data_IF_402245444096
#
_entry.id   IF_402245444096
#
_cell.length_a   1.000
_cell.length_b   1.000
_cell.length_c   1.000
_cell.angle_alpha   90.00
_cell.angle_beta   90.00
_cell.angle_gamma   90.00
#
_symmetry.space_group_name_H-M   'P 1'
#
loop_
_entity.id
_entity.type
_entity.pdbx_description
1 polymer ?
#
# COMPACT_ATOMS: atom_id res chain seq x y z
N UNK A 1 -73.30 67.08 5.53
CA UNK A 1 -71.78 66.86 6.17
C UNK A 1 -71.45 66.19 7.22
N UNK A 2 -70.99 64.91 7.17
CA UNK A 2 -69.53 64.92 6.71
C UNK A 2 -69.41 63.76 8.33
N UNK A 3 -68.66 62.78 8.62
CA UNK A 3 -68.25 61.36 7.71
C UNK A 3 -68.34 60.35 8.66
N UNK A 4 -68.71 59.13 8.23
CA UNK A 4 -68.68 57.68 8.82
C UNK A 4 -67.27 57.32 8.93
N UNK A 5 -66.53 56.92 9.74
CA UNK A 5 -65.18 56.25 10.11
C UNK A 5 -65.63 54.72 10.48
N UNK A 6 -64.88 53.76 9.30
CA UNK A 6 -64.73 52.88 8.76
C UNK A 6 -63.95 52.20 9.48
N UNK A 7 -64.20 51.28 10.33
CA UNK A 7 -63.23 50.63 11.02
C UNK A 7 -62.25 49.29 9.95
N UNK A 8 -61.27 49.79 9.91
CA UNK A 8 -59.94 48.42 9.58
C UNK A 8 -59.48 47.59 10.27
N UNK A 9 -59.70 46.38 9.91
CA UNK A 9 -58.97 45.00 10.75
C UNK A 9 -57.65 45.01 9.42
N UNK A 10 -56.76 45.45 10.36
CA UNK A 10 -55.25 44.60 9.24
C UNK A 10 -55.16 42.95 10.38
N UNK A 11 -55.88 42.38 9.06
CA UNK A 11 -55.02 40.55 9.50
C UNK A 11 -53.48 40.75 8.99
N UNK A 12 -52.63 40.58 10.48
CA UNK A 12 -51.31 40.60 10.04
C UNK A 12 -51.10 39.16 9.74
N UNK A 13 -50.61 38.24 8.71
CA UNK A 13 -49.73 36.97 8.52
C UNK A 13 -48.52 37.25 9.01
N UNK A 14 -48.45 36.81 9.55
CA UNK A 14 -46.26 36.44 10.33
C UNK A 14 -45.91 35.53 9.70
N UNK A 15 -45.26 35.62 8.98
CA UNK A 15 -44.55 34.72 8.05
C UNK A 15 -43.23 34.08 9.04
N UNK A 16 -43.62 32.86 9.97
CA UNK A 16 -42.67 32.65 11.00
C UNK A 16 -41.47 31.87 10.02
N UNK A 17 -40.61 32.47 10.12
CA UNK A 17 -38.69 32.27 9.02
C UNK A 17 -38.43 31.04 9.99
N UNK A 18 -38.53 29.90 10.11
CA UNK A 18 -37.78 29.01 10.88
C UNK A 18 -36.59 29.13 10.64
N UNK A 19 -35.65 29.30 11.12
CA UNK A 19 -34.14 29.17 10.73
C UNK A 19 -33.56 27.84 10.91
N UNK A 20 -33.04 27.15 9.79
CA UNK A 20 -33.15 25.62 10.13
C UNK A 20 -31.70 25.58 11.16
N UNK A 21 -32.20 24.25 11.97
CA UNK A 21 -31.10 24.42 13.24
C UNK A 21 -29.40 24.18 12.63
N UNK A 22 -28.52 24.54 13.58
CA UNK A 22 -26.98 24.48 13.13
C UNK A 22 -26.68 23.25 12.84
N UNK A 23 -26.08 22.59 11.93
CA UNK A 23 -26.22 21.39 11.70
C UNK A 23 -25.21 20.63 12.92
N UNK A 24 -25.29 19.88 13.35
CA UNK A 24 -24.21 19.30 14.55
C UNK A 24 -22.71 19.17 13.82
N UNK A 25 -21.58 19.24 14.34
CA UNK A 25 -20.51 19.43 13.80
C UNK A 25 -20.13 18.08 13.72
N UNK A 26 -19.94 17.11 12.10
CA UNK A 26 -19.52 16.02 11.94
C UNK A 26 -18.07 16.03 13.00
N UNK A 27 -17.84 15.25 13.85
CA UNK A 27 -16.53 14.91 14.52
C UNK A 27 -16.00 13.91 12.95
N UNK A 28 -15.08 14.90 12.75
CA UNK A 28 -14.28 13.80 11.89
C UNK A 28 -13.33 13.17 12.98
N UNK A 29 -12.89 11.91 12.11
CA UNK A 29 -12.45 10.65 12.94
C UNK A 29 -11.18 11.60 12.43
N UNK A 30 -9.99 11.48 13.83
CA UNK A 30 -8.66 11.27 13.68
C UNK A 30 -7.80 10.55 12.41
N UNK A 31 -7.02 10.52 10.93
CA UNK A 31 -6.04 9.16 10.65
C UNK A 31 -5.61 8.78 11.81
N UNK A 32 -5.47 7.39 11.36
CA UNK A 32 -4.80 6.49 12.83
C UNK A 32 -3.27 6.16 12.15
N UNK A 33 -2.63 5.73 12.87
CA UNK A 33 -0.91 5.40 12.13
C UNK A 33 -0.90 3.91 13.25
N UNK A 34 -1.60 2.64 11.87
CA UNK A 34 -1.10 1.18 12.08
C UNK A 34 -0.04 1.10 12.09
N UNK A 35 1.03 1.31 11.31
CA UNK A 35 2.15 1.29 11.40
C UNK A 35 3.15 2.42 11.39
N UNK A 36 3.53 2.71 12.90
CA UNK A 36 4.26 4.16 12.23
C UNK A 36 5.69 3.78 11.57
N UNK A 37 6.12 5.24 11.34
CA UNK A 37 7.49 5.38 10.03
C UNK A 37 8.65 4.65 10.67
N UNK A 38 8.73 4.49 12.32
CA UNK A 38 10.20 3.86 12.83
C UNK A 38 10.21 2.27 13.32
N UNK A 39 8.78 2.02 13.20
CA UNK A 39 8.31 0.43 13.32
C UNK A 39 9.77 -0.34 13.20
N UNK A 40 10.49 -0.65 12.09
CA UNK A 40 11.68 -1.05 12.51
C UNK A 40 12.99 -1.02 14.05
N UNK A 41 12.38 -0.17 14.61
CA UNK A 41 13.11 -0.23 15.48
C UNK A 41 12.45 -1.21 16.72
N UNK A 42 11.59 -1.70 16.31
CA UNK A 42 10.82 -2.74 17.08
C UNK A 42 10.20 -3.22 16.41
N UNK A 43 11.02 -4.22 15.31
CA UNK A 43 10.63 -5.21 13.92
C UNK A 43 9.19 -6.38 14.72
N UNK A 44 9.94 -7.16 15.82
CA UNK A 44 8.75 -8.07 16.30
C UNK A 44 8.20 -7.38 17.20
N UNK A 45 7.32 -5.62 17.12
CA UNK A 45 6.11 -5.46 17.44
C UNK A 45 4.92 -5.26 16.28
N UNK A 46 5.80 -5.40 14.72
CA UNK A 46 4.76 -4.67 13.96
C UNK A 46 4.93 -5.89 12.58
N UNK A 47 5.81 -6.71 12.35
CA UNK A 47 6.56 -7.52 11.72
C UNK A 47 6.50 -9.08 11.93
N UNK A 48 6.26 -9.89 11.27
CA UNK A 48 7.00 -11.32 11.24
C UNK A 48 8.13 -11.32 10.10
N UNK A 49 8.57 -12.29 9.93
CA UNK A 49 9.31 -13.09 9.39
C UNK A 49 8.95 -14.07 8.67
N UNK A 50 9.11 -14.44 6.87
CA UNK A 50 8.51 -15.31 5.88
C UNK A 50 7.56 -14.47 5.21
N UNK A 51 6.90 -15.36 4.35
CA UNK A 51 5.53 -14.94 3.84
C UNK A 51 4.64 -15.32 4.93
N UNK A 52 3.38 -14.57 5.14
CA UNK A 52 2.27 -15.42 5.74
C UNK A 52 2.13 -16.77 5.73
N UNK A 53 1.80 -17.45 4.23
CA UNK A 53 2.42 -19.02 3.99
C UNK A 53 3.09 -19.63 3.96
N UNK A 54 4.40 -18.95 4.21
CA UNK A 54 6.07 -20.15 4.75
C UNK A 54 6.94 -19.33 3.59
N UNK A 55 8.54 -19.87 3.49
CA UNK A 55 9.54 -19.53 3.09
C UNK A 55 9.84 -19.77 1.43
N UNK A 56 8.54 -19.73 0.32
CA UNK A 56 8.57 -19.92 -0.64
C UNK A 56 7.36 -19.07 -1.56
N UNK A 57 7.88 -18.49 -2.67
CA UNK A 57 6.74 -17.92 -3.41
C UNK A 57 7.03 -18.03 -4.98
N UNK A 58 6.51 -17.35 -6.04
CA UNK A 58 6.81 -17.71 -7.34
C UNK A 58 7.81 -17.42 -8.23
N UNK A 59 9.29 -17.25 -7.53
CA UNK A 59 10.92 -17.17 -7.73
C UNK A 59 11.89 -17.82 -7.53
N UNK A 60 12.92 -17.91 -7.79
CA UNK A 60 13.67 -18.37 -7.49
C UNK A 60 14.82 -18.40 -6.00
N UNK A 61 13.92 -17.75 -5.23
CA UNK A 61 14.45 -17.40 -4.00
C UNK A 61 13.62 -18.41 -2.41
N UNK A 62 14.25 -18.86 -1.57
CA UNK A 62 13.72 -19.20 -0.71
C UNK A 62 14.01 -17.91 0.63
N UNK A 63 12.77 -18.25 1.55
CA UNK A 63 13.10 -17.30 2.76
C UNK A 63 13.57 -17.43 3.90
N UNK A 64 14.02 -16.56 4.63
CA UNK A 64 14.53 -17.11 6.17
C UNK A 64 14.98 -15.83 7.08
N UNK A 65 15.18 -15.93 8.15
CA UNK A 65 15.46 -14.90 8.94
C UNK A 65 16.32 -14.10 8.81
N UNK A 66 18.20 -15.19 8.31
CA UNK A 66 19.13 -14.40 8.72
C UNK A 66 19.38 -14.12 7.73
N UNK A 67 19.13 -13.56 6.05
CA UNK A 67 18.70 -12.41 5.31
C UNK A 67 18.06 -11.34 5.79
N UNK A 68 17.39 -10.97 6.80
CA UNK A 68 16.68 -10.24 7.19
C UNK A 68 17.41 -9.35 8.43
N UNK A 69 17.78 -7.83 8.46
CA UNK A 69 18.76 -7.41 9.50
C UNK A 69 17.89 -5.91 9.26
N UNK A 70 17.82 -5.31 10.57
CA UNK A 70 17.38 -4.03 10.37
C UNK A 70 18.84 -3.27 11.03
N UNK A 71 18.98 -2.40 10.93
CA UNK A 71 20.31 -1.31 11.85
C UNK A 71 19.87 -0.18 11.28
N UNK A 72 20.32 0.98 12.47
CA UNK A 72 19.36 2.21 12.75
C UNK A 72 18.14 2.97 11.97
N UNK A 73 17.27 1.88 11.96
CA UNK A 73 15.71 2.29 11.53
C UNK A 73 15.49 1.78 9.74
N UNK A 74 16.57 0.87 9.35
CA UNK A 74 16.78 0.71 8.05
C UNK A 74 17.03 -0.74 8.20
N UNK A 75 15.50 -1.10 7.27
CA UNK A 75 15.75 -2.74 6.88
C UNK A 75 16.42 -3.01 5.78
N UNK A 76 17.31 -4.11 5.90
CA UNK A 76 17.73 -4.42 4.79
C UNK A 76 17.59 -6.31 4.51
N UNK A 77 17.12 -6.39 3.39
CA UNK A 77 16.76 -7.90 2.98
C UNK A 77 18.15 -8.16 2.11
N UNK A 78 18.69 -9.27 2.22
CA UNK A 78 19.78 -9.51 1.03
C UNK A 78 19.24 -10.74 0.08
N UNK A 79 19.58 -11.11 -0.85
CA UNK A 79 19.38 -11.93 -1.98
C UNK A 79 21.01 -13.05 -2.35
N UNK A 80 21.25 -13.69 -1.29
CA UNK A 80 22.37 -14.52 -1.85
C UNK A 80 22.34 -15.71 -2.59
N UNK A 81 22.99 -15.82 -3.72
CA UNK A 81 22.76 -17.16 -4.57
C UNK A 81 23.89 -18.15 -3.98
N UNK A 82 23.11 -19.15 -3.83
CA UNK A 82 23.53 -20.42 -3.26
C UNK A 82 23.62 -21.75 -4.51
N UNK A 83 23.50 -23.29 -4.01
CA UNK A 83 24.13 -23.95 -4.89
C UNK A 83 23.62 -25.18 -3.69
N UNK A 84 22.67 -26.16 -4.37
CA UNK A 84 22.82 -27.45 -3.63
C UNK A 84 20.79 -27.48 -2.95
N UNK A 85 20.34 -26.32 -3.50
CA UNK A 85 18.81 -26.32 -3.00
C UNK A 85 18.26 -27.18 -4.38
N UNK A 86 16.75 -27.40 -4.47
CA UNK A 86 16.12 -27.95 -5.15
C UNK A 86 15.63 -27.06 -6.39
N UNK A 87 15.67 -27.12 -7.40
CA UNK A 87 15.10 -26.30 -8.42
C UNK A 87 13.69 -25.98 -8.21
N UNK A 88 12.97 -24.40 -8.35
CA UNK A 88 13.68 -23.43 -8.86
C UNK A 88 14.57 -22.62 -8.01
N UNK A 89 15.30 -22.95 -7.02
CA UNK A 89 15.74 -22.20 -6.00
C UNK A 89 16.83 -22.16 -5.86
N UNK A 90 17.51 -20.97 -6.20
CA UNK A 90 18.83 -20.37 -6.82
C UNK A 90 19.52 -19.39 -5.43
N UNK A 91 18.64 -19.17 -4.70
CA UNK A 91 18.83 -18.21 -3.80
C UNK A 91 18.47 -18.41 -2.46
N UNK A 92 19.13 -17.90 -1.58
CA UNK A 92 18.32 -17.50 0.08
C UNK A 92 18.37 -16.17 0.43
N UNK A 93 17.48 -15.61 0.44
CA UNK A 93 16.85 -14.31 0.77
C UNK A 93 15.56 -13.72 2.07
N UNK A 94 15.16 -12.94 2.12
CA UNK A 94 14.58 -12.56 3.33
C UNK A 94 12.90 -12.14 2.76
N UNK A 95 12.07 -12.09 3.62
CA UNK A 95 10.55 -11.84 3.91
C UNK A 95 10.59 -11.16 4.73
N UNK A 96 9.64 -9.97 5.59
CA UNK A 96 8.35 -9.62 6.37
C UNK A 96 7.54 -9.41 6.19
N UNK A 97 6.41 -9.32 6.98
CA UNK A 97 4.83 -9.20 6.83
C UNK A 97 4.61 -8.59 8.09
N UNK A 98 3.50 -7.59 7.87
CA UNK A 98 2.85 -7.16 8.79
C UNK A 98 2.13 -8.15 9.52
N UNK A 99 2.27 -7.79 11.13
CA UNK A 99 1.17 -8.47 11.45
C UNK A 99 -0.67 -7.87 11.38
N UNK A 100 -0.60 -6.60 11.40
CA UNK A 100 -2.12 -6.15 11.32
C UNK A 100 -2.31 -6.88 9.44
N UNK A 101 -3.42 -6.80 9.59
CA UNK A 101 -4.40 -6.66 8.34
C UNK A 101 -4.97 -5.30 8.64
N UNK A 102 -4.88 -4.84 7.00
CA UNK A 102 -5.88 -3.29 6.57
C UNK A 102 -6.95 -3.90 5.78
N UNK A 103 -8.14 -3.07 6.31
CA UNK A 103 -9.05 -3.22 5.16
C UNK A 103 -9.81 -1.98 5.15
N UNK A 104 -10.08 -1.24 3.71
CA UNK A 104 -10.44 -0.42 3.48
C UNK A 104 -11.81 -0.57 3.93
N UNK A 105 -12.34 0.50 4.91
CA UNK A 105 -14.10 0.71 4.96
C UNK A 105 -14.92 1.72 3.65
N UNK A 106 -15.65 1.75 3.67
CA UNK A 106 -16.77 2.46 2.94
C UNK A 106 -16.54 3.89 3.56
N UNK A 107 -16.32 4.86 2.54
CA UNK A 107 -15.63 5.96 2.89
C UNK A 107 -14.61 6.12 3.56
N UNK A 108 -13.74 5.25 3.18
CA UNK A 108 -12.39 5.34 4.30
C UNK A 108 -11.22 5.38 3.03
N UNK A 109 -10.25 4.87 3.36
CA UNK A 109 -8.90 4.31 2.86
C UNK A 109 -7.74 4.04 3.64
N UNK A 110 -6.54 4.36 3.26
CA UNK A 110 -4.93 3.80 3.96
C UNK A 110 -4.40 4.70 3.08
N UNK A 111 -3.19 5.32 3.58
CA UNK A 111 -1.91 5.65 3.09
C UNK A 111 -0.89 4.85 3.48
N UNK A 112 0.19 3.91 2.70
CA UNK A 112 0.85 3.09 2.71
C UNK A 112 2.17 3.59 2.10
N UNK A 113 3.29 3.70 2.59
CA UNK A 113 4.43 4.47 2.40
C UNK A 113 5.43 4.11 2.79
N UNK A 114 6.95 4.39 2.00
CA UNK A 114 8.45 4.06 2.43
C UNK A 114 9.10 4.17 1.86
N UNK A 115 10.19 4.29 1.85
CA UNK A 115 11.36 4.60 0.96
C UNK A 115 12.58 3.39 0.60
N UNK A 116 12.96 3.45 -0.88
CA UNK A 116 13.59 2.67 -1.12
C UNK A 116 14.95 2.78 -1.78
N UNK A 117 15.67 2.01 -1.73
CA UNK A 117 17.18 1.67 -2.63
C UNK A 117 16.79 0.40 -2.74
N UNK A 118 16.82 0.25 -4.07
CA UNK A 118 16.17 -1.09 -4.89
C UNK A 118 17.18 -1.65 -5.94
N UNK A 119 17.80 -2.77 -5.89
CA UNK A 119 18.42 -3.32 -7.12
C UNK A 119 17.34 -3.59 -8.24
N UNK A 120 18.25 -3.61 -9.17
CA UNK A 120 17.37 -3.30 -10.71
C UNK A 120 17.89 -4.43 -11.90
N UNK A 121 18.87 -4.67 -11.27
CA UNK A 121 19.97 -5.90 -11.95
C UNK A 121 18.71 -6.77 -12.48
N UNK A 122 18.84 -7.64 -14.13
CA UNK A 122 18.03 -8.80 -14.32
C UNK A 122 18.04 -9.84 -12.89
N UNK A 123 17.36 -10.94 -12.64
CA UNK A 123 16.89 -11.58 -11.98
C UNK A 123 16.59 -10.84 -10.35
N UNK A 124 16.71 -9.02 -10.21
CA UNK A 124 16.44 -9.09 -8.96
C UNK A 124 15.51 -9.06 -8.88
N UNK A 125 14.11 -9.21 -7.82
CA UNK A 125 12.92 -8.75 -7.43
C UNK A 125 12.70 -8.71 -6.55
N UNK A 126 13.01 -7.63 -5.64
CA UNK A 126 12.26 -6.56 -4.87
C UNK A 126 10.92 -6.33 -5.03
N UNK A 127 9.72 -6.82 -3.86
CA UNK A 127 8.63 -6.05 -3.85
C UNK A 127 7.75 -5.38 -2.46
N UNK A 128 7.23 -4.45 -2.79
CA UNK A 128 6.48 -3.21 -1.54
C UNK A 128 5.03 -3.97 -1.96
N UNK A 129 3.99 -4.60 -1.08
CA UNK A 129 3.31 -5.09 -1.93
C UNK A 129 1.80 -5.36 -0.51
N UNK A 130 0.71 -5.28 -1.35
CA UNK A 130 -0.74 -5.54 -0.35
C UNK A 130 -1.31 -6.51 -1.22
N UNK A 131 -1.00 -8.05 -0.10
CA UNK A 131 -1.97 -9.39 -0.64
C UNK A 131 -2.86 -9.35 0.18
N UNK A 132 -4.22 -10.16 -0.19
CA UNK A 132 -5.38 -10.68 0.40
C UNK A 132 -4.78 -11.89 2.19
N UNK A 133 -5.23 -11.10 2.76
CA UNK A 133 -5.36 -11.43 4.71
C UNK A 133 -6.05 -13.26 4.22
N UNK A 134 -6.79 -13.44 3.32
CA UNK A 134 -7.58 -15.03 3.24
C UNK A 134 -7.71 -14.82 1.76
N UNK A 135 -7.48 -16.09 0.64
CA UNK A 135 -7.95 -15.87 -0.32
C UNK A 135 -6.85 -15.23 -0.90
N UNK A 136 -7.36 -14.94 -2.55
CA UNK A 136 -6.44 -14.43 -3.71
C UNK A 136 -7.53 -14.42 -4.57
N UNK A 137 -7.47 -12.99 -5.13
CA UNK A 137 -7.65 -11.43 -4.95
C UNK A 137 -8.24 -11.05 -3.44
N UNK A 138 -7.45 -10.20 -2.84
CA UNK A 138 -6.90 -9.03 -3.46
C UNK A 138 -5.54 -9.16 -3.66
N UNK A 139 -4.58 -7.91 -4.48
CA UNK A 139 -3.24 -7.84 -4.80
C UNK A 139 -3.59 -6.53 -5.55
N UNK A 140 -2.19 -5.95 -4.36
CA UNK A 140 -1.99 -4.39 -5.03
C UNK A 140 -0.40 -4.36 -4.98
N UNK A 141 -0.14 -4.30 -6.04
CA UNK A 141 1.77 -4.04 -6.00
C UNK A 141 1.95 -2.51 -5.97
N UNK A 142 2.54 -2.22 -4.42
CA UNK A 142 3.14 -0.72 -4.72
C UNK A 142 3.80 -0.21 -5.18
N UNK A 143 4.75 -1.65 -5.21
CA UNK A 143 6.46 -1.40 -6.00
C UNK A 143 6.85 -2.69 -6.01
N UNK A 144 7.23 -3.12 -7.50
CA UNK A 144 7.91 -4.14 -7.33
C UNK A 144 9.12 -4.15 -8.39
N UNK A 145 10.76 -4.27 -8.35
CA UNK A 145 11.73 -4.31 -9.38
C UNK A 145 11.75 -5.39 -9.86
N UNK A 146 11.49 -5.26 -11.52
CA UNK A 146 11.63 -6.78 -11.92
C UNK A 146 13.26 -6.51 -12.77
N UNK A 147 14.32 -6.41 -12.55
CA UNK A 147 15.69 -6.60 -13.15
C UNK A 147 15.76 -5.79 -14.35
N UNK A 148 14.93 -4.72 -14.99
CA UNK A 148 15.14 -3.68 -15.90
C UNK A 148 15.25 -2.38 -15.97
N UNK A 149 15.34 -2.04 -14.74
CA UNK A 149 16.18 -0.58 -14.95
C UNK A 149 14.62 0.36 -14.23
N UNK A 150 13.49 -0.85 -13.94
CA UNK A 150 12.15 -0.04 -13.85
C UNK A 150 11.45 -0.13 -12.57
N UNK A 151 10.82 0.40 -11.84
CA UNK A 151 9.87 0.05 -10.89
C UNK A 151 7.74 -0.17 -11.63
N UNK A 152 7.69 -0.97 -11.20
CA UNK A 152 6.43 -1.42 -11.47
C UNK A 152 5.32 -1.17 -10.57
N UNK A 153 3.85 -0.64 -11.01
CA UNK A 153 3.28 -0.66 -9.96
C UNK A 153 1.81 -1.24 -10.69
N UNK A 154 1.03 -2.13 -9.77
CA UNK A 154 0.12 -3.09 -10.53
C UNK A 154 -0.92 -2.89 -9.67
N UNK A 155 -2.20 -3.47 -10.26
CA UNK A 155 -3.51 -3.95 -8.82
C UNK A 155 -4.08 -5.14 -9.75
N UNK A 156 -4.28 -6.22 -9.37
CA UNK A 156 -4.79 -7.58 -9.70
C UNK A 156 -6.14 -7.72 -9.29
N UNK A 157 -7.15 -7.56 -10.40
CA UNK A 157 -8.74 -7.60 -9.89
C UNK A 157 -8.75 -9.34 -10.41
N UNK A 158 -8.12 -9.99 -10.92
CA UNK A 158 -7.58 -11.19 -11.28
C UNK A 158 -6.76 -12.06 -11.75
N UNK A 159 -5.84 -12.92 -12.23
CA UNK A 159 -4.51 -13.24 -12.53
C UNK A 159 -4.64 -13.01 -14.02
N UNK A 160 -5.50 -12.63 -14.70
CA UNK A 160 -5.85 -11.99 -16.36
C UNK A 160 -6.49 -10.61 -16.36
N UNK A 161 -6.67 -10.10 -15.20
CA UNK A 161 -7.36 -8.88 -15.34
C UNK A 161 -6.72 -7.55 -14.18
N UNK A 162 -5.05 -7.53 -14.54
CA UNK A 162 -4.08 -6.99 -14.04
C UNK A 162 -4.15 -5.39 -14.78
N UNK A 163 -4.22 -4.10 -14.18
CA UNK A 163 -3.66 -2.86 -14.44
C UNK A 163 -2.25 -2.56 -14.21
N UNK A 164 -1.25 -2.58 -14.74
CA UNK A 164 0.16 -2.39 -14.57
C UNK A 164 0.68 -0.80 -14.94
N UNK A 165 1.82 -0.67 -14.32
CA UNK A 165 2.24 0.40 -15.32
C UNK A 165 3.85 0.56 -14.50
N UNK A 166 5.06 0.56 -15.54
CA UNK A 166 6.39 0.46 -15.40
C UNK A 166 6.53 1.70 -15.61
N UNK A 167 7.77 2.44 -14.70
CA UNK A 167 8.03 3.37 -15.05
C UNK A 167 9.80 3.24 -15.22
N UNK A 168 10.45 4.26 -15.18
CA UNK A 168 12.30 4.45 -15.16
C UNK A 168 12.05 4.68 -13.59
N UNK A 169 13.48 3.77 -13.09
CA UNK A 169 13.48 3.71 -11.90
C UNK A 169 14.93 4.88 -11.69
N UNK A 170 15.07 5.44 -11.76
CA UNK A 170 16.28 6.61 -11.87
C UNK A 170 17.63 6.06 -10.59
N UNK A 171 18.84 6.53 -11.03
CA UNK A 171 19.81 6.08 -9.56
C UNK A 171 19.81 5.53 -8.30
N UNK A 172 19.36 3.97 -8.88
CA UNK A 172 18.62 3.27 -7.65
C UNK A 172 19.54 2.58 -6.48
N UNK A 173 20.91 3.68 -6.25
CA UNK A 173 21.33 3.64 -5.20
C UNK A 173 21.35 4.67 -4.28
N UNK A 174 20.30 5.42 -4.95
CA UNK A 174 20.09 6.99 -4.05
C UNK A 174 18.39 6.34 -3.35
N UNK A 175 17.99 7.00 -2.23
CA UNK A 175 16.41 6.55 -1.77
C UNK A 175 15.77 7.11 -2.58
N UNK A 176 14.43 6.96 -2.65
CA UNK A 176 13.44 7.00 -3.57
C UNK A 176 12.01 6.93 -2.53
N UNK A 177 11.44 7.87 -2.80
CA UNK A 177 9.81 7.42 -1.83
C UNK A 177 8.88 6.83 -2.54
N UNK A 178 8.01 5.81 -2.36
CA UNK A 178 7.20 5.30 -3.01
C UNK A 178 6.01 5.28 -2.18
N UNK A 179 4.51 5.84 -2.28
CA UNK A 179 2.93 6.06 -1.54
C UNK A 179 2.39 5.44 -2.37
N UNK A 180 1.15 4.59 -1.84
CA UNK A 180 -0.13 4.15 -2.17
C UNK A 180 -1.09 4.62 -1.69
N UNK A 181 -2.30 5.90 -1.71
CA UNK A 181 -3.38 6.38 -1.48
C UNK A 181 -4.29 5.06 -1.71
N UNK A 182 -4.96 4.46 -1.31
CA UNK A 182 -6.17 3.56 -1.04
C UNK A 182 -7.37 4.15 -0.96
N UNK A 183 -8.16 4.00 -1.67
CA UNK A 183 -9.60 5.11 -1.42
C UNK A 183 -10.93 4.31 -1.69
N UNK A 184 -11.78 4.60 -0.94
CA UNK A 184 -13.41 4.12 -1.29
C UNK A 184 -13.56 4.62 -2.47
N UNK A 185 -14.06 3.78 -3.59
CA UNK A 185 -14.33 4.56 -4.76
C UNK A 185 -15.88 4.95 -4.83
N UNK A 186 -16.64 4.00 -4.52
CA UNK A 186 -18.02 3.76 -4.59
C UNK A 186 -18.70 2.61 -3.74
N UNK A 187 -17.92 2.14 -2.79
CA UNK A 187 -18.46 1.15 -1.46
C UNK A 187 -18.28 0.17 -1.53
N UNK A 188 -17.80 -0.47 -2.76
CA UNK A 188 -16.91 -1.78 -3.16
C UNK A 188 -15.96 -1.90 -3.84
N UNK A 189 -15.47 -0.73 -4.95
CA UNK A 189 -14.22 -0.61 -5.35
C UNK A 189 -13.40 0.00 -4.56
N UNK A 190 -11.91 -0.14 -4.93
CA UNK A 190 -11.02 0.65 -4.28
C UNK A 190 -10.15 1.76 -5.32
N UNK A 191 -10.13 3.07 -5.62
CA UNK A 191 -8.92 3.69 -6.38
C UNK A 191 -7.98 3.55 -5.50
N UNK A 192 -6.61 3.40 -6.10
CA UNK A 192 -5.23 3.06 -5.81
C UNK A 192 -4.53 4.40 -6.52
N UNK A 193 -3.69 5.42 -5.90
CA UNK A 193 -3.39 6.29 -6.32
C UNK A 193 -1.54 6.21 -6.14
N UNK A 194 -0.53 5.65 -6.72
CA UNK A 194 0.35 5.48 -6.95
C UNK A 194 1.33 6.50 -6.77
N UNK A 195 2.48 6.86 -6.08
CA UNK A 195 3.14 8.09 -6.12
C UNK A 195 5.04 7.25 -6.07
N UNK A 196 5.75 8.05 -6.62
CA UNK A 196 6.90 8.12 -6.54
C UNK A 196 7.59 9.35 -6.89
N UNK A 197 8.55 9.71 -5.95
CA UNK A 197 9.10 10.83 -5.11
C UNK A 197 8.46 12.20 -4.94
N UNK A 198 7.19 11.80 -4.70
CA UNK A 198 5.95 12.42 -4.27
C UNK A 198 5.32 12.97 -5.49
N UNK A 199 5.53 12.44 -6.66
CA UNK A 199 4.73 12.76 -7.71
C UNK A 199 3.98 11.94 -8.22
N UNK A 200 2.80 12.05 -8.56
CA UNK A 200 1.54 11.30 -8.99
C UNK A 200 1.96 10.30 -10.09
N UNK A 201 1.81 9.11 -10.17
CA UNK A 201 2.02 8.05 -11.55
C UNK A 201 1.07 7.69 -12.32
N UNK A 202 -0.14 7.29 -11.37
CA UNK A 202 -1.20 6.46 -11.80
C UNK A 202 -2.18 6.64 -10.58
N UNK A 203 -3.76 6.53 -11.23
CA UNK A 203 -4.60 6.00 -10.43
C UNK A 203 -5.11 4.36 -11.08
N UNK A 204 -5.09 3.68 -10.61
CA UNK A 204 -6.02 2.23 -10.88
C UNK A 204 -6.93 2.14 -10.06
N UNK A 205 -7.82 0.81 -10.46
CA UNK A 205 -9.17 0.66 -9.73
C UNK A 205 -8.81 -1.29 -9.24
N UNK A 206 -9.25 -0.95 -7.95
CA UNK A 206 -9.13 -2.59 -7.39
C UNK A 206 -10.64 -3.28 -7.27
N UNK A 207 -11.12 -3.95 -7.84
CA UNK A 207 -12.67 -3.94 -7.87
C UNK A 207 -13.08 -5.13 -6.60
N UNK A 208 -14.18 -4.91 -6.26
CA UNK A 208 -14.71 -5.57 -5.09
C UNK A 208 -13.75 -5.50 -3.36
N UNK A 209 -13.09 -4.56 -3.48
CA UNK A 209 -11.99 -4.63 -2.19
C UNK A 209 -12.26 -4.12 -0.82
N UNK A 210 -13.47 -3.52 -1.08
CA UNK A 210 -13.94 -2.63 0.23
C UNK A 210 -14.07 -3.21 0.97
N UNK A 211 -14.14 -3.82 2.70
CA UNK A 211 -13.75 -4.76 3.36
C UNK A 211 -13.55 -5.89 2.77
N UNK A 212 -12.62 -6.37 2.06
CA UNK A 212 -11.63 -7.21 2.17
C UNK A 212 -10.31 -7.03 3.26
N UNK A 213 -9.70 -7.98 3.87
CA UNK A 213 -8.37 -7.57 4.15
C UNK A 213 -6.80 -7.41 3.17
N UNK A 214 -6.63 -7.03 3.86
CA UNK A 214 -5.02 -6.54 2.99
C UNK A 214 -3.95 -6.84 3.92
N UNK A 215 -2.98 -7.51 3.35
CA UNK A 215 -1.58 -7.52 4.33
C UNK A 215 -0.61 -7.16 3.81
N UNK A 216 0.52 -6.51 4.19
CA UNK A 216 1.57 -5.72 3.92
C UNK A 216 2.57 -6.85 4.08
N UNK A 217 3.41 -7.07 2.40
CA UNK A 217 4.61 -7.84 2.46
C UNK A 217 6.01 -7.19 1.72
N UNK A 218 6.90 -7.07 2.58
CA UNK A 218 8.29 -6.47 1.96
C UNK A 218 8.72 -7.90 1.74
N UNK A 219 9.40 -8.25 0.36
CA UNK A 219 10.25 -9.17 0.09
C UNK A 219 11.32 -9.05 -0.51
N UNK A 220 12.03 -9.57 -0.99
CA UNK A 220 13.14 -9.85 -1.93
C UNK A 220 13.30 -10.90 -2.76
N UNK A 221 12.58 -11.59 -3.58
CA UNK A 221 12.12 -12.66 -4.33
C UNK A 221 13.31 -12.09 -5.22
N UNK A 222 13.91 -13.84 -6.21
CA UNK A 222 14.46 -13.44 -7.52
C UNK A 222 14.11 -14.16 -8.46
N UNK A 223 14.91 -14.22 -9.97
CA UNK A 223 14.22 -14.82 -11.17
C UNK A 223 12.77 -14.57 -10.85
N UNK A 224 11.72 -15.78 -11.76
CA UNK A 224 10.67 -15.77 -12.25
C UNK A 224 10.16 -14.52 -12.99
N UNK A 225 9.08 -13.68 -12.91
CA UNK A 225 9.01 -12.41 -13.22
C UNK A 225 9.83 -11.56 -13.66
N UNK A 226 11.50 -11.35 -13.03
CA UNK A 226 12.20 -10.67 -13.43
C UNK A 226 13.77 -11.33 -13.93
N UNK A 227 13.29 -12.21 -14.46
CA UNK A 227 13.81 -12.79 -15.97
C UNK A 227 15.26 -13.96 -15.10
N UNK A 228 15.91 -14.44 -16.04
CA UNK A 228 17.03 -15.71 -15.51
C UNK A 228 18.28 -15.14 -16.69
N UNK A 229 19.60 -15.45 -16.59
CA UNK A 229 20.08 -15.51 -15.46
C UNK A 229 19.84 -14.65 -14.21
N UNK A 230 19.93 -15.04 -12.76
CA UNK A 230 19.83 -13.69 -11.75
C UNK A 230 21.11 -13.42 -11.46
N UNK A 231 21.76 -12.69 -10.27
CA UNK A 231 22.96 -12.13 -9.99
C UNK A 231 23.30 -13.51 -9.50
N UNK A 232 25.02 -12.80 -9.80
CA UNK A 232 26.17 -14.14 -9.17
C UNK A 232 26.78 -13.77 -7.70
N UNK A 233 26.77 -12.50 -7.56
CA UNK A 233 27.00 -12.12 -6.33
C UNK A 233 25.66 -11.66 -5.29
N UNK A 234 25.88 -11.71 -4.04
CA UNK A 234 24.94 -11.19 -3.09
C UNK A 234 24.45 -9.81 -2.98
N UNK A 235 23.13 -9.57 -3.27
CA UNK A 235 22.56 -8.01 -3.65
C UNK A 235 21.58 -7.94 -2.29
N UNK A 236 21.41 -6.59 -2.23
CA UNK A 236 20.68 -6.14 -1.01
C UNK A 236 19.21 -5.18 -1.46
N UNK A 237 18.55 -5.30 -0.70
CA UNK A 237 17.45 -4.15 -0.81
C UNK A 237 17.30 -3.85 0.35
N UNK A 238 16.82 -2.44 0.18
CA UNK A 238 16.73 -1.81 1.79
C UNK A 238 15.64 -0.80 2.20
N UNK A 239 14.82 -0.48 2.96
CA UNK A 239 13.86 0.08 3.21
C UNK A 239 13.80 1.11 4.43
N UNK A 240 13.70 2.07 4.29
CA UNK A 240 13.13 2.21 5.55
C UNK A 240 11.49 3.60 5.69
N UNK A 241 11.05 4.04 6.90
CA UNK A 241 10.31 4.83 6.82
C UNK A 241 8.72 4.22 6.51
N UNK A 242 8.54 2.69 6.75
CA UNK A 242 7.26 2.43 6.51
C UNK A 242 6.61 2.92 7.13
N UNK A 243 5.14 3.30 6.74
CA UNK A 243 4.10 3.96 7.04
C UNK A 243 3.09 3.30 6.97
N UNK A 244 2.01 3.08 7.93
CA UNK A 244 0.77 2.96 7.27
C UNK A 244 -0.13 3.58 8.01
N UNK A 245 -1.26 4.32 7.10
CA UNK A 245 -2.00 5.24 8.16
C UNK A 245 -3.47 5.14 7.68
N UNK A 246 -4.30 4.64 8.78
CA UNK A 246 -5.62 4.59 8.33
C UNK A 246 -6.65 5.96 7.92
N UNK A 247 -7.59 6.03 7.20
CA UNK A 247 -8.33 7.18 6.82
C UNK A 247 -9.43 6.95 6.68
N UNK A 248 -9.73 5.58 7.72
CA UNK A 248 -11.17 5.14 7.72
C UNK A 248 -12.28 5.74 9.05
N UNK A 249 -13.45 6.05 8.72
CA UNK A 249 -14.51 6.57 9.48
C UNK A 249 -14.71 6.30 10.71
#
# INVERSE_FOLDING_TARGET
MHIHALSLALLSTGVLCRSPLPEKPKLERRATTEIPSDSFNDLDTYWNNLYPWGDTHNGGARMDSDHVSVSDGVLTLTAEPVSGEEDPIHYLSGTIHAKSTFTVEAGGGYDVNAEFIAPVTTGTWPAFWLNAASGWPPEIDVAEWKGSGKISFNTFNTSDEVTALDVDYPNPDDWHSVKAELRDENGADISVSFYLDGELVTTQYARDYVGQGLRLIIDYQTEGSSGTPGPTETTTFQIRNVEVISQNP
#
